data_IF_870927312705
#
_entry.id   IF_870927312705
#
_cell.length_a   1.000
_cell.length_b   1.000
_cell.length_c   1.000
_cell.angle_alpha   90.00
_cell.angle_beta   90.00
_cell.angle_gamma   90.00
#
_symmetry.space_group_name_H-M   'P 1'
#
loop_
_entity.id
_entity.type
_entity.pdbx_description
1 polymer ?
#
# COMPACT_ATOMS: atom_id res chain seq x y z
N UNK A 1 -44.20 -45.34 0.97
CA UNK A 1 -44.32 -44.30 1.29
C UNK A 1 -43.48 -44.04 2.14
N UNK A 2 -42.92 -44.54 3.55
CA UNK A 2 -41.92 -43.59 4.83
C UNK A 2 -40.65 -43.31 4.26
N UNK A 3 -39.87 -43.71 2.68
CA UNK A 3 -39.15 -42.98 2.13
C UNK A 3 -39.51 -41.76 0.81
N UNK A 4 -40.40 -41.87 0.39
CA UNK A 4 -40.48 -40.53 0.18
C UNK A 4 -40.78 -39.34 0.33
N UNK A 5 -41.49 -39.44 1.75
CA UNK A 5 -42.21 -38.34 3.00
C UNK A 5 -40.54 -37.61 3.32
N UNK A 6 -39.39 -38.41 3.34
CA UNK A 6 -38.06 -37.94 3.74
C UNK A 6 -37.40 -37.29 3.16
N UNK A 7 -37.40 -37.66 1.66
CA UNK A 7 -36.85 -36.73 0.77
C UNK A 7 -37.84 -35.70 0.18
N UNK A 8 -38.83 -35.55 0.46
CA UNK A 8 -39.69 -34.57 0.31
C UNK A 8 -39.25 -33.38 1.11
N UNK A 9 -39.26 -33.90 2.73
CA UNK A 9 -39.08 -32.76 3.68
C UNK A 9 -36.90 -32.51 4.10
N UNK A 10 -36.50 -32.88 3.27
CA UNK A 10 -35.08 -32.70 3.38
C UNK A 10 -34.90 -31.38 2.15
N UNK A 11 -35.93 -31.92 1.14
CA UNK A 11 -35.77 -30.50 0.21
C UNK A 11 -36.25 -29.46 0.53
N UNK A 12 -37.28 -29.34 1.26
CA UNK A 12 -38.29 -28.08 2.15
C UNK A 12 -37.24 -27.91 2.97
N UNK A 13 -36.55 -28.20 3.55
CA UNK A 13 -35.58 -27.81 4.55
C UNK A 13 -34.16 -26.98 3.98
N UNK A 14 -34.14 -27.84 2.77
CA UNK A 14 -32.66 -26.82 2.16
C UNK A 14 -33.03 -25.93 1.49
N UNK A 15 -34.41 -25.70 0.70
CA UNK A 15 -35.50 -24.35 0.25
C UNK A 15 -35.02 -23.08 1.27
N UNK A 16 -35.97 -23.35 2.73
CA UNK A 16 -35.56 -22.17 3.34
C UNK A 16 -34.20 -22.22 4.06
N UNK A 17 -33.21 -22.47 4.05
CA UNK A 17 -32.07 -22.35 4.43
C UNK A 17 -31.26 -21.42 3.01
N UNK A 18 -31.64 -21.91 1.97
CA UNK A 18 -31.03 -21.15 0.78
C UNK A 18 -31.78 -19.46 1.01
N UNK A 19 -33.16 -19.72 1.00
CA UNK A 19 -34.04 -18.44 1.19
C UNK A 19 -33.80 -17.17 2.54
N UNK A 20 -32.85 -17.87 3.63
CA UNK A 20 -32.77 -17.13 4.71
C UNK A 20 -31.04 -16.55 4.04
N UNK A 21 -30.17 -17.41 3.90
CA UNK A 21 -28.96 -16.69 3.05
C UNK A 21 -29.22 -15.39 2.39
N UNK A 22 -30.14 -15.71 1.13
CA UNK A 22 -30.58 -14.44 0.42
C UNK A 22 -30.91 -13.76 0.97
N UNK A 23 -31.55 -13.44 1.81
CA UNK A 23 -32.02 -12.84 3.21
C UNK A 23 -31.33 -11.60 3.72
N UNK A 24 -30.44 -12.42 3.68
CA UNK A 24 -29.43 -11.80 4.95
C UNK A 24 -28.41 -10.89 4.14
N UNK A 25 -28.09 -11.43 2.70
CA UNK A 25 -27.33 -10.90 1.86
C UNK A 25 -27.84 -9.35 1.40
N UNK A 26 -28.88 -9.70 1.29
CA UNK A 26 -29.29 -8.34 1.19
C UNK A 26 -29.93 -7.34 1.75
N UNK A 27 -29.30 -7.72 3.28
CA UNK A 27 -29.50 -6.48 4.54
C UNK A 27 -28.02 -5.76 4.67
N UNK A 28 -27.19 -6.36 3.88
CA UNK A 28 -25.33 -6.05 4.19
C UNK A 28 -25.54 -4.88 3.23
N UNK A 29 -26.03 -4.74 2.10
CA UNK A 29 -25.80 -3.76 1.17
C UNK A 29 -25.98 -2.49 1.40
N UNK A 30 -26.51 -2.55 2.62
CA UNK A 30 -27.09 -0.66 2.63
C UNK A 30 -26.06 0.22 3.73
N UNK A 31 -24.97 -0.34 4.02
CA UNK A 31 -24.24 0.40 4.72
C UNK A 31 -22.60 0.99 4.98
N UNK A 32 -22.41 -0.26 3.83
CA UNK A 32 -21.22 0.26 3.47
C UNK A 32 -20.84 0.75 1.73
N UNK A 33 -20.34 1.74 1.79
CA UNK A 33 -19.97 2.27 0.62
C UNK A 33 -18.58 2.13 -0.11
N UNK A 34 -18.42 0.69 -0.38
CA UNK A 34 -16.96 0.02 -1.01
C UNK A 34 -17.61 -0.52 -2.13
N UNK A 35 -17.22 -0.19 -3.64
CA UNK A 35 -17.60 -0.43 -4.80
C UNK A 35 -16.93 -1.90 -5.19
N UNK A 36 -18.49 -1.88 -5.74
CA UNK A 36 -17.89 -3.78 -6.34
C UNK A 36 -17.35 -3.44 -7.54
N UNK A 37 -16.42 -4.05 -7.70
CA UNK A 37 -15.71 -4.85 -8.72
C UNK A 37 -16.82 -5.34 -9.77
N UNK A 38 -16.75 -4.35 -11.10
CA UNK A 38 -17.31 -4.72 -12.29
C UNK A 38 -16.10 -5.02 -13.24
N UNK A 39 -15.89 -5.89 -13.73
CA UNK A 39 -15.03 -6.14 -14.69
C UNK A 39 -15.94 -6.03 -16.39
N UNK A 40 -15.60 -5.39 -16.47
CA UNK A 40 -16.35 -4.96 -18.17
C UNK A 40 -15.92 -6.30 -19.30
N UNK A 41 -16.82 -6.96 -19.96
CA UNK A 41 -17.23 -8.19 -20.88
C UNK A 41 -16.85 -7.27 -21.90
N UNK A 42 -15.69 -8.14 -23.08
CA UNK A 42 -15.33 -7.81 -24.40
C UNK A 42 -16.83 -7.68 -25.19
N UNK A 43 -17.20 -6.55 -25.40
CA UNK A 43 -18.25 -5.89 -26.88
C UNK A 43 -17.20 -6.06 -28.34
N UNK A 44 -16.97 -6.70 -29.44
CA UNK A 44 -16.03 -6.51 -30.65
C UNK A 44 -17.11 -5.56 -31.42
N UNK A 45 -16.31 -4.02 -32.11
CA UNK A 45 -16.37 -3.56 -32.60
C UNK A 45 -16.67 -3.90 -34.04
N UNK A 46 -18.03 -3.14 -34.83
CA UNK A 46 -17.97 -3.21 -36.32
C UNK A 46 -18.01 -1.58 -36.73
N UNK A 47 -16.78 -1.30 -37.79
CA UNK A 47 -16.74 0.29 -38.45
C UNK A 47 -17.71 0.64 -39.16
N UNK A 48 -18.38 1.97 -39.23
CA UNK A 48 -18.57 2.36 -40.53
C UNK A 48 -18.60 4.31 -40.56
N UNK A 49 -17.84 4.39 -41.61
CA UNK A 49 -17.11 5.79 -42.06
C UNK A 49 -18.05 6.89 -42.15
N UNK A 50 -18.02 7.85 -41.81
CA UNK A 50 -17.72 9.42 -42.92
C UNK A 50 -17.59 10.54 -42.20
N UNK A 51 -16.54 10.96 -43.32
CA UNK A 51 -15.82 12.50 -43.32
C UNK A 51 -17.07 13.47 -43.57
N UNK A 52 -16.84 14.47 -43.27
CA UNK A 52 -16.93 15.47 -43.73
C UNK A 52 -16.24 17.09 -42.88
N UNK A 53 -15.42 17.71 -44.09
CA UNK A 53 -15.20 19.22 -44.13
C UNK A 53 -15.92 20.12 -43.46
N UNK A 54 -15.43 21.00 -42.90
CA UNK A 54 -15.42 22.86 -43.57
C UNK A 54 -14.33 22.87 -42.77
N UNK A 55 -13.70 24.55 -43.16
CA UNK A 55 -13.29 25.66 -42.87
C UNK A 55 -14.46 26.57 -42.98
N UNK A 56 -13.53 27.66 -41.83
CA UNK A 56 -13.48 29.12 -42.00
C UNK A 56 -12.81 29.78 -40.85
N UNK A 57 -12.09 31.07 -41.48
CA UNK A 57 -11.20 32.00 -40.88
C UNK A 57 -12.36 32.84 -40.52
N UNK A 58 -11.68 33.82 -39.63
CA UNK A 58 -11.66 34.86 -40.02
C UNK A 58 -11.27 36.12 -38.64
N UNK A 59 -9.89 36.79 -38.69
CA UNK A 59 -9.46 37.97 -38.34
C UNK A 59 -10.35 38.82 -37.58
N UNK A 60 -9.04 39.92 -36.62
CA UNK A 60 -9.15 41.29 -36.21
C UNK A 60 -10.37 41.33 -35.30
N UNK A 61 -9.57 42.16 -34.10
CA UNK A 61 -8.65 43.67 -34.17
C UNK A 61 -8.80 43.84 -32.64
N UNK A 62 -7.65 44.44 -32.00
CA UNK A 62 -7.44 45.30 -30.82
C UNK A 62 -8.09 46.36 -30.39
N UNK A 63 -8.18 46.07 -29.23
CA UNK A 63 -8.38 47.89 -28.15
C UNK A 63 -7.62 47.58 -26.82
N UNK A 64 -6.94 48.80 -27.01
CA UNK A 64 -5.96 48.67 -25.59
C UNK A 64 -7.13 49.55 -23.99
N UNK A 65 -6.71 49.27 -23.19
CA UNK A 65 -7.10 50.20 -22.04
C UNK A 65 -6.75 49.93 -20.89
N UNK A 66 -5.49 51.19 -20.78
CA UNK A 66 -4.81 50.39 -18.95
C UNK A 66 -5.63 51.07 -18.10
N UNK A 67 -5.62 50.83 -16.78
CA UNK A 67 -5.50 51.31 -15.79
C UNK A 67 -4.74 50.83 -14.94
N UNK A 68 -3.87 51.29 -13.85
CA UNK A 68 -3.00 51.40 -12.91
C UNK A 68 -3.35 49.84 -11.55
N UNK A 69 -2.60 48.68 -11.55
CA UNK A 69 -2.29 48.53 -10.09
C UNK A 69 -1.36 48.68 -9.55
N UNK A 70 -1.52 48.78 -7.99
CA UNK A 70 -0.96 48.72 -6.99
C UNK A 70 0.25 47.44 -7.11
N UNK A 71 1.72 47.78 -7.00
CA UNK A 71 2.38 46.97 -6.50
C UNK A 71 1.70 46.45 -4.62
N UNK A 72 1.87 45.17 -4.60
CA UNK A 72 2.15 44.60 -3.27
C UNK A 72 3.06 43.56 -3.47
N UNK A 73 4.24 44.43 -2.73
CA UNK A 73 5.38 43.22 -2.86
C UNK A 73 5.87 42.13 -2.21
N UNK A 74 5.97 41.19 -3.14
CA UNK A 74 6.08 40.43 -2.80
C UNK A 74 7.58 40.08 -2.55
N UNK A 75 8.19 39.66 -1.12
CA UNK A 75 9.60 39.37 -1.08
C UNK A 75 9.70 37.76 -1.26
N UNK A 76 10.70 37.62 -2.43
CA UNK A 76 10.79 36.65 -3.03
C UNK A 76 12.07 36.03 -2.40
N UNK A 77 11.64 34.66 -1.47
CA UNK A 77 12.69 34.03 -0.85
C UNK A 77 13.47 33.43 -2.15
N UNK A 78 14.73 33.60 -2.04
CA UNK A 78 15.80 32.90 -3.27
C UNK A 78 16.57 32.12 -2.04
N UNK A 79 16.56 31.07 -2.46
CA UNK A 79 17.13 30.28 -1.34
C UNK A 79 18.28 30.17 -2.27
N UNK A 80 19.64 30.20 -1.08
CA UNK A 80 20.86 30.31 -1.02
C UNK A 80 21.45 29.16 -2.06
N UNK A 81 22.78 29.48 -2.74
CA UNK A 81 22.84 27.94 -3.65
C UNK A 81 23.19 27.00 -2.82
N UNK A 82 23.44 25.56 -3.11
CA UNK A 82 23.42 24.65 -2.26
C UNK A 82 25.05 24.97 -3.25
N UNK A 83 25.83 24.86 -1.86
CA UNK A 83 27.52 24.48 -2.41
C UNK A 83 27.54 22.97 -2.52
N UNK A 84 27.98 22.58 -3.88
CA UNK A 84 28.06 21.20 -3.84
C UNK A 84 29.61 21.24 -2.78
N UNK A 85 29.61 20.14 -1.69
CA UNK A 85 30.68 19.67 -0.99
C UNK A 85 31.06 18.43 -1.96
N UNK A 86 32.39 18.13 -2.46
CA UNK A 86 32.61 17.12 -3.24
C UNK A 86 33.07 16.46 -2.15
N UNK A 87 31.68 15.83 -1.45
CA UNK A 87 32.18 14.39 -0.58
C UNK A 87 31.94 12.80 -0.85
N UNK A 88 33.08 12.97 -0.73
CA UNK A 88 33.69 11.31 -1.03
C UNK A 88 32.64 10.56 -0.58
N UNK A 89 31.42 9.76 -0.89
CA UNK A 89 30.10 9.35 -0.63
C UNK A 89 30.70 7.88 -0.06
N UNK A 90 30.60 7.94 1.37
CA UNK A 90 30.99 7.03 2.63
C UNK A 90 29.57 6.63 2.77
N UNK A 91 29.88 4.88 2.50
CA UNK A 91 28.82 4.13 2.47
C UNK A 91 28.28 4.05 3.98
N UNK A 92 27.16 4.73 3.81
CA UNK A 92 26.42 4.21 5.04
C UNK A 92 26.02 3.05 5.55
N UNK A 93 26.25 2.49 6.28
CA UNK A 93 25.84 1.29 6.44
C UNK A 93 24.88 1.44 7.99
N UNK A 94 23.46 0.57 8.22
CA UNK A 94 22.58 0.28 9.20
C UNK A 94 22.61 -1.01 9.37
N UNK A 95 22.37 -1.15 10.68
CA UNK A 95 21.68 -2.59 10.98
C UNK A 95 20.11 -2.58 12.19
N UNK A 96 19.69 -3.05 11.27
CA UNK A 96 18.28 -3.44 12.69
C UNK A 96 19.41 -4.47 13.29
N UNK A 97 18.02 -4.50 14.51
CA UNK A 97 18.39 -5.65 15.79
C UNK A 97 17.67 -7.08 14.99
N UNK A 98 16.98 -7.13 14.12
CA UNK A 98 16.14 -8.44 13.34
C UNK A 98 17.67 -8.80 12.52
N UNK A 99 19.16 -8.70 12.46
CA UNK A 99 19.88 -8.95 11.94
C UNK A 99 19.93 -8.30 10.12
N UNK A 100 19.37 -7.48 9.92
CA UNK A 100 18.61 -6.82 8.86
C UNK A 100 19.69 -5.79 8.77
N UNK A 101 20.76 -6.65 7.22
CA UNK A 101 21.71 -4.78 7.36
C UNK A 101 21.13 -4.31 5.68
N UNK A 102 21.46 -3.02 5.64
CA UNK A 102 21.49 -2.44 4.36
C UNK A 102 22.61 -1.21 4.58
N UNK A 103 23.00 -0.90 2.73
CA UNK A 103 23.59 0.29 2.47
C UNK A 103 23.02 0.80 1.26
N UNK A 104 23.73 2.02 1.40
CA UNK A 104 23.70 2.90 -0.06
C UNK A 104 25.15 3.70 -0.60
N UNK A 105 25.05 2.52 -1.72
CA UNK A 105 26.20 3.66 -2.67
C UNK A 105 25.63 3.82 -4.31
N UNK A 106 26.23 5.29 -3.96
CA UNK A 106 25.81 5.64 -5.40
C UNK A 106 24.32 6.02 -5.86
N UNK A 107 23.28 5.95 -4.22
CA UNK A 107 22.10 5.82 -4.55
C UNK A 107 21.57 4.99 -4.82
N UNK A 108 21.51 3.71 -4.95
CA UNK A 108 21.83 1.85 -4.79
C UNK A 108 21.60 1.14 -3.81
N UNK A 109 20.59 1.29 -2.98
CA UNK A 109 20.24 0.58 -1.77
C UNK A 109 20.10 -1.40 -2.13
N UNK A 110 21.05 -1.83 -1.12
CA UNK A 110 21.94 -3.14 -1.17
C UNK A 110 21.25 -3.85 0.28
N UNK A 111 20.38 -4.75 0.48
CA UNK A 111 19.70 -5.11 1.60
C UNK A 111 20.26 -6.71 1.81
N UNK A 112 20.67 -7.18 3.25
CA UNK A 112 21.21 -8.26 3.57
C UNK A 112 19.95 -8.82 4.34
N UNK A 113 19.45 -9.72 4.15
CA UNK A 113 18.45 -10.44 5.22
C UNK A 113 18.91 -11.80 5.51
N UNK A 114 18.11 -12.20 7.03
CA UNK A 114 18.86 -13.21 7.20
C UNK A 114 17.83 -14.45 6.47
N UNK A 115 17.98 -16.06 6.34
CA UNK A 115 16.92 -16.82 6.19
C UNK A 115 16.11 -16.39 7.29
N UNK A 116 14.81 -16.32 6.32
CA UNK A 116 13.46 -16.94 7.50
C UNK A 116 13.57 -17.92 8.38
N UNK A 117 12.92 -17.61 9.88
CA UNK A 117 13.60 -19.05 10.54
C UNK A 117 11.87 -19.70 10.53
N UNK A 118 12.11 -20.50 9.83
CA UNK A 118 10.74 -21.58 10.10
C UNK A 118 10.53 -22.56 10.88
N UNK A 119 11.10 -22.54 11.71
CA UNK A 119 10.62 -23.23 13.34
C UNK A 119 9.17 -23.21 13.41
N UNK A 120 8.59 -21.74 13.80
CA UNK A 120 7.61 -21.78 13.76
C UNK A 120 6.26 -22.15 12.96
N UNK A 121 6.42 -22.63 11.63
CA UNK A 121 6.62 -23.62 11.10
C UNK A 121 5.30 -25.09 11.04
N UNK A 122 6.32 -25.59 12.36
CA UNK A 122 6.06 -26.84 13.07
C UNK A 122 5.07 -27.11 14.03
N UNK A 123 4.80 -25.62 14.39
CA UNK A 123 3.61 -25.37 15.89
C UNK A 123 2.12 -25.13 14.39
N UNK A 124 2.63 -24.52 13.21
CA UNK A 124 1.12 -24.59 12.85
C UNK A 124 -0.32 -25.29 12.52
N UNK A 125 0.11 -26.75 13.46
CA UNK A 125 -1.22 -27.29 13.78
C UNK A 125 -1.34 -27.26 15.08
N UNK A 126 -1.34 -26.48 15.86
CA UNK A 126 -1.69 -26.16 17.40
C UNK A 126 -2.32 -24.82 16.91
N UNK A 127 -2.81 -23.81 15.61
CA UNK A 127 -3.95 -22.76 15.54
C UNK A 127 -4.63 -23.39 14.88
N UNK A 128 -6.20 -22.30 15.40
CA UNK A 128 -7.40 -22.85 14.71
C UNK A 128 -7.40 -22.72 13.09
N UNK A 129 -8.04 -23.61 12.67
CA UNK A 129 -8.05 -23.87 11.09
C UNK A 129 -8.83 -22.81 10.79
N UNK A 130 -9.31 -21.76 11.10
CA UNK A 130 -9.97 -20.18 10.63
C UNK A 130 -10.25 -19.21 11.91
N UNK A 131 -9.84 -17.72 11.28
CA UNK A 131 -9.84 -17.11 12.20
C UNK A 131 -11.19 -16.57 12.70
N UNK A 132 -11.54 -16.55 14.23
CA UNK A 132 -12.77 -15.89 14.68
C UNK A 132 -12.65 -14.54 14.75
N UNK A 133 -13.45 -13.75 14.51
CA UNK A 133 -13.69 -12.59 14.52
C UNK A 133 -13.32 -12.19 16.58
N UNK A 134 -12.43 -11.01 16.55
CA UNK A 134 -12.19 -10.68 17.46
C UNK A 134 -12.21 -9.20 17.59
N UNK A 135 -13.33 -8.86 18.39
CA UNK A 135 -13.49 -7.50 18.62
C UNK A 135 -12.62 -6.91 20.12
N UNK A 136 -12.11 -5.54 20.61
CA UNK A 136 -10.96 -5.72 21.58
C UNK A 136 -12.58 -4.65 22.22
N UNK A 137 -11.62 -4.41 23.68
CA UNK A 137 -12.56 -4.10 24.86
C UNK A 137 -13.30 -2.88 24.60
N UNK A 138 -13.12 -2.09 23.68
CA UNK A 138 -13.73 -0.72 22.83
C UNK A 138 -14.52 -1.27 21.80
N UNK A 139 -14.92 -2.97 21.30
CA UNK A 139 -15.80 -3.20 20.26
C UNK A 139 -15.16 -2.61 18.89
N UNK A 140 -14.09 -2.60 18.65
CA UNK A 140 -12.99 -2.10 17.66
C UNK A 140 -13.20 -3.68 17.10
N UNK A 141 -13.78 -3.72 15.82
CA UNK A 141 -13.22 -4.74 14.74
C UNK A 141 -12.04 -5.14 14.38
N UNK A 142 -11.29 -6.06 15.23
CA UNK A 142 -9.87 -6.76 14.68
C UNK A 142 -9.70 -7.06 13.22
N UNK A 143 -10.75 -7.53 12.53
CA UNK A 143 -11.34 -7.82 11.47
C UNK A 143 -10.79 -7.01 10.17
N UNK A 144 -11.66 -5.74 10.48
CA UNK A 144 -11.48 -4.51 9.75
C UNK A 144 -10.50 -3.70 9.61
N UNK A 145 -10.99 -3.22 8.08
CA UNK A 145 -9.91 -2.26 7.54
C UNK A 145 -8.83 -1.24 8.58
N UNK A 146 -7.80 -1.38 9.12
CA UNK A 146 -6.85 -0.60 9.90
C UNK A 146 -6.77 0.24 8.88
N UNK A 147 -7.33 1.68 8.82
CA UNK A 147 -6.63 3.15 8.66
C UNK A 147 -5.73 3.63 10.31
N UNK A 148 -4.70 3.48 10.24
CA UNK A 148 -3.92 4.01 10.72
C UNK A 148 -3.68 5.64 10.50
N UNK A 149 -3.86 6.31 11.53
CA UNK A 149 -3.64 7.55 11.18
C UNK A 149 -4.78 8.80 10.54
N UNK A 150 -5.45 9.24 11.83
CA UNK A 150 -6.42 10.67 11.46
C UNK A 150 -5.46 11.72 11.67
N UNK A 151 -5.54 12.46 10.70
CA UNK A 151 -4.79 13.96 11.16
C UNK A 151 -5.95 14.95 10.69
N UNK A 152 -5.96 15.26 12.31
CA UNK A 152 -6.98 16.49 12.15
C UNK A 152 -6.18 18.02 12.61
N UNK A 153 -6.72 18.43 12.33
CA UNK A 153 -6.15 20.16 11.91
C UNK A 153 -6.71 20.71 13.28
N UNK A 154 -5.99 21.58 14.25
CA UNK A 154 -6.27 23.18 14.97
C UNK A 154 -6.88 24.14 14.00
N UNK A 155 -8.14 24.87 13.90
CA UNK A 155 -8.69 25.38 12.69
C UNK A 155 -7.92 26.64 13.32
N UNK A 156 -7.57 27.25 14.61
CA UNK A 156 -7.20 28.70 14.82
C UNK A 156 -5.44 28.37 14.20
N UNK A 157 -5.16 27.55 14.59
CA UNK A 157 -3.33 27.51 14.47
C UNK A 157 -2.94 26.52 13.20
N UNK A 158 -3.75 25.85 12.82
CA UNK A 158 -3.36 25.48 11.49
C UNK A 158 -2.62 23.76 11.89
N UNK A 159 -1.81 23.62 12.78
CA UNK A 159 -1.00 22.62 13.54
C UNK A 159 -1.78 21.47 13.38
N UNK A 160 -1.03 20.17 12.59
CA UNK A 160 -1.52 19.23 12.61
C UNK A 160 -1.39 17.96 13.99
N UNK A 161 -2.21 17.66 14.40
CA UNK A 161 -2.64 16.42 15.51
C UNK A 161 -2.70 14.78 14.67
N UNK A 162 -1.63 14.15 14.86
CA UNK A 162 -1.85 12.87 14.48
C UNK A 162 -2.80 12.19 15.72
N UNK A 163 -3.67 11.39 15.11
CA UNK A 163 -4.35 10.55 16.18
C UNK A 163 -4.28 9.43 15.31
N UNK A 164 -4.13 8.08 16.66
CA UNK A 164 -4.36 6.69 15.97
C UNK A 164 -5.99 5.79 15.95
N UNK A 165 -5.87 5.68 14.63
CA UNK A 165 -7.93 5.13 14.68
C UNK A 165 -8.16 3.96 15.45
N UNK A 166 -6.91 3.54 16.35
CA UNK A 166 -6.87 1.73 16.63
C UNK A 166 -6.84 2.41 18.18
N UNK A 167 -7.79 1.25 18.83
CA UNK A 167 -7.68 1.30 20.08
C UNK A 167 -6.05 0.27 20.44
N UNK A 168 -5.47 0.74 21.94
CA UNK A 168 -4.09 0.28 22.07
C UNK A 168 -3.97 -1.41 22.20
N UNK A 169 -5.35 -2.00 22.42
CA UNK A 169 -5.28 -3.32 22.53
C UNK A 169 -5.18 -4.18 20.63
N UNK A 170 -5.54 -2.76 19.98
CA UNK A 170 -4.79 -3.41 18.37
C UNK A 170 -3.58 -2.60 18.45
N UNK A 171 -3.10 -2.23 18.63
CA UNK A 171 -1.80 -1.59 18.77
C UNK A 171 -0.38 -2.39 19.18
N UNK A 172 -0.93 -3.04 20.68
CA UNK A 172 -0.05 -3.39 21.39
C UNK A 172 -0.11 -4.84 20.83
N UNK A 173 -1.47 -5.82 19.91
CA UNK A 173 -1.62 -6.80 19.43
C UNK A 173 -0.33 -6.47 17.97
N UNK A 174 -0.33 -5.85 17.05
CA UNK A 174 0.62 -5.23 16.41
C UNK A 174 1.79 -5.72 16.90
N UNK A 175 2.34 -4.65 17.86
CA UNK A 175 3.73 -5.03 18.79
C UNK A 175 4.22 -6.06 18.79
N UNK A 176 3.01 -6.73 19.73
CA UNK A 176 3.25 -7.97 20.16
C UNK A 176 3.97 -9.38 18.77
N UNK A 177 3.24 -8.66 17.91
CA UNK A 177 3.70 -9.69 16.31
C UNK A 177 4.72 -9.21 15.45
N UNK A 178 5.29 -8.01 16.07
CA UNK A 178 6.16 -7.54 15.39
C UNK A 178 5.68 -6.87 13.82
N UNK A 179 4.26 -6.26 14.05
CA UNK A 179 4.22 -5.67 13.14
C UNK A 179 4.37 -4.08 12.59
N UNK A 180 3.95 -3.74 11.46
CA UNK A 180 4.58 -2.46 11.71
C UNK A 180 3.84 -1.39 10.97
N UNK A 181 3.79 -0.66 11.62
CA UNK A 181 2.37 0.53 11.05
C UNK A 181 2.67 1.77 11.46
N UNK A 182 3.78 2.02 11.76
CA UNK A 182 4.87 3.37 11.39
C UNK A 182 6.07 3.14 11.93
N UNK A 183 7.27 4.02 12.05
CA UNK A 183 8.62 3.60 12.48
C UNK A 183 8.82 4.90 13.74
N UNK A 184 9.78 5.10 14.19
CA UNK A 184 10.56 6.22 15.13
C UNK A 184 9.85 7.63 15.18
N UNK A 185 9.10 7.23 16.40
CA UNK A 185 8.23 9.18 15.99
C UNK A 185 9.15 9.90 16.74
N UNK A 186 10.61 9.73 17.16
CA UNK A 186 11.13 10.76 17.55
C UNK A 186 12.50 11.39 16.45
N UNK A 187 12.40 10.47 15.32
CA UNK A 187 12.73 10.83 14.20
C UNK A 187 12.23 11.49 13.14
N UNK A 188 13.04 12.19 12.33
CA UNK A 188 12.23 12.41 11.01
C UNK A 188 12.61 11.69 9.91
N UNK A 189 12.06 10.92 9.98
CA UNK A 189 12.19 9.94 9.00
C UNK A 189 11.01 9.13 7.93
N UNK A 190 10.32 8.45 7.27
CA UNK A 190 9.54 8.46 6.47
C UNK A 190 9.87 7.25 5.42
N UNK A 191 8.59 6.54 5.60
CA UNK A 191 8.59 5.28 4.39
C UNK A 191 7.62 5.08 3.50
N UNK A 192 8.36 4.78 2.38
CA UNK A 192 7.84 4.68 1.32
C UNK A 192 7.37 3.36 0.93
N UNK A 193 5.83 3.22 0.60
CA UNK A 193 5.50 1.65 0.17
C UNK A 193 4.45 1.76 -0.48
N UNK A 194 4.54 0.50 -1.77
CA UNK A 194 3.79 0.71 -2.59
C UNK A 194 2.65 -0.58 -2.54
N UNK A 195 1.59 -0.49 -3.22
CA UNK A 195 0.94 -2.25 -3.52
C UNK A 195 0.83 -2.21 -5.13
N UNK A 196 1.15 -3.38 -5.24
CA UNK A 196 0.90 -3.75 -6.89
C UNK A 196 0.15 -4.75 -7.15
N UNK A 197 -1.24 -4.50 -7.25
CA UNK A 197 -2.09 -5.64 -7.65
C UNK A 197 -2.27 -5.71 -9.19
N UNK A 198 -2.40 -5.53 -9.89
CA UNK A 198 -2.06 -5.06 -11.03
C UNK A 198 -1.63 -3.50 -11.80
N UNK A 199 -1.41 -3.45 -13.30
CA UNK A 199 -0.47 -2.61 -13.51
C UNK A 199 -1.42 -2.31 -14.74
N UNK A 200 -1.02 -0.55 -15.04
CA UNK A 200 -1.80 0.31 -15.82
C UNK A 200 -1.34 1.26 -16.26
N UNK A 201 0.01 0.95 -16.45
CA UNK A 201 0.89 1.74 -16.85
C UNK A 201 1.90 2.64 -15.60
N UNK A 202 1.45 3.43 -14.86
CA UNK A 202 2.69 4.40 -13.92
C UNK A 202 3.78 3.73 -13.39
N UNK A 203 3.74 2.60 -12.81
CA UNK A 203 4.33 1.96 -12.21
C UNK A 203 6.08 2.19 -12.85
N UNK A 204 6.32 1.86 -14.03
CA UNK A 204 7.47 2.58 -15.04
C UNK A 204 7.99 4.06 -13.96
N UNK A 205 7.00 5.07 -14.25
CA UNK A 205 7.13 6.25 -14.05
C UNK A 205 7.35 6.85 -12.59
N UNK A 206 7.33 5.63 -11.61
CA UNK A 206 7.56 5.66 -10.41
C UNK A 206 8.85 5.24 -10.18
N UNK A 207 9.07 4.16 -10.49
CA UNK A 207 9.87 3.81 -10.74
C UNK A 207 11.30 4.63 -11.27
N UNK A 208 11.26 4.91 -12.13
CA UNK A 208 12.11 6.35 -12.52
C UNK A 208 12.11 7.53 -12.17
N UNK A 209 10.94 7.91 -10.89
CA UNK A 209 11.13 8.77 -9.90
C UNK A 209 12.28 8.40 -9.00
N UNK A 210 11.69 7.55 -8.27
CA UNK A 210 12.22 6.65 -7.05
C UNK A 210 13.88 6.87 -7.35
N UNK A 211 14.19 6.07 -8.47
CA UNK A 211 15.46 5.93 -9.31
C UNK A 211 16.36 7.70 -9.42
N UNK A 212 15.63 8.35 -9.82
CA UNK A 212 15.97 9.53 -10.32
C UNK A 212 16.37 10.27 -8.91
N UNK A 213 15.58 10.31 -7.80
CA UNK A 213 15.67 10.77 -6.60
C UNK A 213 16.78 10.16 -5.35
N UNK A 214 16.89 8.95 -5.89
CA UNK A 214 17.57 7.93 -5.03
C UNK A 214 17.10 7.76 -4.11
N UNK A 215 16.08 7.38 -4.08
CA UNK A 215 14.95 6.73 -2.54
C UNK A 215 14.50 4.84 -2.86
N UNK A 216 15.23 4.53 -1.68
CA UNK A 216 15.03 2.89 -1.68
C UNK A 216 13.69 3.07 -1.33
N UNK A 217 12.50 1.84 -1.64
CA UNK A 217 10.83 1.88 -1.40
C UNK A 217 10.88 0.32 -1.23
N UNK A 218 9.77 -0.36 -0.59
CA UNK A 218 8.96 -1.50 -0.53
C UNK A 218 8.00 -1.90 -1.53
N UNK A 219 7.51 -2.95 -2.31
CA UNK A 219 6.68 -3.40 -3.34
C UNK A 219 6.09 -4.02 -2.67
N UNK A 220 4.56 -4.26 -2.81
CA UNK A 220 3.91 -5.46 -1.91
C UNK A 220 3.24 -6.27 -3.51
N UNK A 221 3.82 -7.31 -3.46
CA UNK A 221 3.63 -7.70 -5.05
C UNK A 221 2.51 -8.90 -4.56
N UNK A 222 1.55 -9.09 -5.62
CA UNK A 222 0.53 -10.21 -5.76
C UNK A 222 1.11 -11.28 -6.72
N UNK A 223 0.79 -12.48 -6.42
CA UNK A 223 1.49 -13.66 -7.02
C UNK A 223 0.44 -13.09 -8.89
N UNK A 224 -0.50 -12.28 -9.03
CA UNK A 224 -0.97 -12.11 -10.83
C UNK A 224 0.30 -10.92 -10.61
N UNK A 225 0.51 -10.01 -10.04
CA UNK A 225 1.61 -9.07 -11.03
C UNK A 225 3.13 -9.76 -10.91
N UNK A 226 3.33 -10.52 -10.01
CA UNK A 226 4.41 -11.43 -9.87
C UNK A 226 4.64 -11.92 -11.48
N UNK A 227 3.70 -12.58 -11.85
CA UNK A 227 3.81 -13.18 -13.30
C UNK A 227 3.36 -12.55 -14.66
N UNK A 228 2.98 -11.17 -14.37
CA UNK A 228 2.42 -10.47 -15.57
C UNK A 228 3.80 -9.40 -15.82
N UNK A 229 4.37 -9.18 -14.58
CA UNK A 229 4.86 -7.38 -14.56
C UNK A 229 6.60 -8.44 -14.94
N UNK A 230 6.93 -8.98 -15.12
CA UNK A 230 8.65 -9.62 -14.51
C UNK A 230 9.26 -8.70 -15.17
N UNK A 231 9.25 -7.47 -15.96
CA UNK A 231 10.10 -6.71 -16.21
C UNK A 231 10.45 -5.68 -15.15
N UNK A 232 9.30 -5.26 -14.83
CA UNK A 232 8.81 -4.60 -13.51
C UNK A 232 9.19 -5.10 -12.09
N UNK A 233 9.17 -6.07 -11.89
CA UNK A 233 10.25 -6.78 -10.58
C UNK A 233 11.41 -7.21 -10.91
N UNK A 234 12.05 -6.95 -12.05
CA UNK A 234 13.19 -7.76 -12.58
C UNK A 234 14.04 -5.94 -12.16
N UNK A 235 13.27 -4.74 -12.54
CA UNK A 235 13.83 -3.52 -12.11
C UNK A 235 13.82 -3.00 -10.76
N UNK A 236 12.71 -3.36 -9.92
CA UNK A 236 12.46 -3.21 -8.53
C UNK A 236 13.89 -3.71 -8.02
N UNK A 237 14.04 -4.97 -8.01
CA UNK A 237 15.42 -5.56 -7.35
C UNK A 237 16.79 -4.82 -7.92
N UNK A 238 16.65 -4.72 -9.16
CA UNK A 238 17.97 -4.07 -10.02
C UNK A 238 18.18 -2.39 -9.44
N UNK A 239 16.98 -2.23 -9.09
CA UNK A 239 17.66 -0.49 -8.87
C UNK A 239 17.47 -0.65 -7.27
N UNK A 240 17.07 -1.40 -6.28
CA UNK A 240 17.49 -1.68 -4.87
C UNK A 240 16.53 -1.61 -4.21
N UNK A 241 15.20 -1.76 -4.51
CA UNK A 241 14.08 -1.57 -3.57
C UNK A 241 13.57 -3.26 -3.11
N UNK A 242 13.12 -3.19 -2.16
CA UNK A 242 12.73 -4.19 -1.55
C UNK A 242 11.50 -5.36 -1.66
N UNK A 243 11.00 -6.00 -2.06
CA UNK A 243 10.09 -7.14 -2.32
C UNK A 243 9.15 -7.68 -0.66
N UNK A 244 7.67 -6.62 -1.24
CA UNK A 244 7.00 -7.75 0.08
C UNK A 244 5.60 -8.47 -1.11
N UNK A 245 4.88 -9.23 0.28
CA UNK A 245 4.35 -10.26 -0.01
C UNK A 245 2.86 -9.24 -0.02
N UNK A 246 2.03 -9.50 -1.53
CA UNK A 246 0.77 -9.17 -0.60
C UNK A 246 -0.24 -10.54 -1.28
N UNK A 247 -0.28 -11.40 -0.58
CA UNK A 247 -0.69 -12.88 -1.29
C UNK A 247 -0.45 -13.52 -3.12
N UNK A 248 -1.09 -14.38 -3.35
CA UNK A 248 -1.03 -14.74 -4.93
C UNK A 248 -2.56 -14.22 -5.28
N UNK A 249 -3.29 -14.10 -4.47
CA UNK A 249 -5.10 -13.92 -4.92
C UNK A 249 -5.34 -12.43 -4.45
N UNK A 250 -4.71 -11.54 -3.72
CA UNK A 250 -5.97 -10.77 -3.14
C UNK A 250 -6.83 -11.16 -1.79
N UNK A 251 -7.03 -12.11 -1.38
CA UNK A 251 -7.69 -12.51 -0.74
C UNK A 251 -8.07 -11.67 0.62
N UNK A 252 -9.30 -12.21 0.95
CA UNK A 252 -9.26 -11.20 2.87
C UNK A 252 -8.79 -12.61 3.58
N UNK A 253 -8.02 -12.37 4.46
CA UNK A 253 -7.04 -13.34 4.84
C UNK A 253 -7.44 -13.58 6.22
N UNK A 254 -8.12 -13.11 6.91
CA UNK A 254 -9.66 -12.89 7.87
C UNK A 254 -10.16 -13.94 7.95
N UNK A 255 -10.71 -14.53 6.61
CA UNK A 255 -11.66 -15.24 5.79
C UNK A 255 -11.16 -16.20 5.23
N UNK A 256 -10.35 -16.70 5.13
CA UNK A 256 -9.78 -18.55 4.54
C UNK A 256 -9.54 -19.08 5.90
N UNK A 257 -9.18 -20.14 5.30
CA UNK A 257 -8.52 -20.93 6.07
C UNK A 257 -7.06 -21.22 6.46
N UNK A 258 -6.59 -22.11 7.41
CA UNK A 258 -4.99 -21.50 7.98
C UNK A 258 -4.25 -22.23 6.16
N UNK A 259 -4.25 -23.33 5.94
CA UNK A 259 -4.01 -23.90 4.60
C UNK A 259 -3.68 -22.96 3.32
N UNK A 260 -5.09 -22.45 3.31
CA UNK A 260 -4.90 -21.09 2.51
C UNK A 260 -4.08 -20.27 2.99
N UNK A 261 -4.47 -19.48 3.83
CA UNK A 261 -3.39 -18.58 4.60
C UNK A 261 -2.09 -19.22 4.00
N UNK A 262 -1.40 -20.06 4.08
CA UNK A 262 0.30 -20.62 3.82
C UNK A 262 0.64 -20.39 2.43
N UNK A 263 -0.70 -21.19 1.62
CA UNK A 263 -0.16 -21.39 0.38
C UNK A 263 -0.80 -19.90 -0.21
N UNK A 264 -0.86 -18.99 0.04
CA UNK A 264 -1.03 -17.61 -0.41
C UNK A 264 0.23 -16.84 -0.28
N UNK A 265 0.86 -17.09 0.67
CA UNK A 265 2.03 -16.44 1.30
C UNK A 265 2.83 -16.94 0.50
N UNK A 266 3.23 -18.22 0.85
CA UNK A 266 4.44 -19.34 0.18
C UNK A 266 4.25 -19.17 -1.44
N UNK A 267 3.06 -18.77 -2.21
CA UNK A 267 3.00 -19.47 -3.64
C UNK A 267 3.53 -17.78 -4.06
N UNK A 268 3.38 -16.88 -3.18
CA UNK A 268 4.06 -15.44 -4.07
C UNK A 268 5.94 -15.69 -3.95
N UNK A 269 6.26 -16.54 -3.24
CA UNK A 269 7.79 -16.81 -2.34
C UNK A 269 8.23 -17.60 -3.62
N UNK A 270 7.52 -18.93 -3.81
CA UNK A 270 7.56 -20.10 -4.58
C UNK A 270 7.76 -18.97 -5.98
N UNK A 271 7.10 -17.86 -6.90
CA UNK A 271 6.78 -17.76 -7.53
C UNK A 271 8.34 -16.56 -7.41
N UNK A 272 8.89 -15.37 -6.48
CA UNK A 272 9.69 -14.77 -6.98
C UNK A 272 10.49 -15.96 -6.96
N UNK A 273 11.16 -16.81 -6.22
CA UNK A 273 12.11 -18.05 -5.86
C UNK A 273 12.59 -18.38 -7.62
N UNK A 274 11.29 -18.80 -8.48
CA UNK A 274 11.76 -19.40 -9.47
C UNK A 274 11.98 -18.09 -10.58
N UNK A 275 11.49 -17.36 -11.06
CA UNK A 275 11.59 -16.30 -11.46
C UNK A 275 12.84 -15.28 -11.16
N UNK A 276 13.42 -15.13 -10.16
CA UNK A 276 14.40 -14.22 -9.48
C UNK A 276 14.99 -14.52 -8.16
N UNK A 277 15.93 -15.84 -8.77
CA UNK A 277 16.46 -16.56 -8.23
C UNK A 277 17.59 -15.53 -7.17
N UNK A 278 17.95 -14.79 -7.57
CA UNK A 278 18.68 -14.12 -7.20
C UNK A 278 18.05 -12.51 -6.20
N UNK A 279 16.87 -12.68 -5.88
CA UNK A 279 16.41 -11.41 -5.16
C UNK A 279 16.41 -11.87 -3.89
N UNK A 280 16.36 -11.37 -2.85
CA UNK A 280 16.33 -11.20 -0.95
C UNK A 280 15.20 -11.99 -0.77
N UNK A 281 15.19 -12.87 0.14
CA UNK A 281 13.98 -13.24 0.87
C UNK A 281 12.95 -12.28 1.00
N UNK A 282 11.56 -13.15 1.14
CA UNK A 282 10.59 -12.09 1.73
C UNK A 282 10.26 -12.23 3.23
N UNK A 283 10.53 -10.69 3.92
CA UNK A 283 10.31 -11.02 5.25
C UNK A 283 8.96 -10.24 5.46
N UNK A 284 8.76 -9.54 5.09
CA UNK A 284 7.48 -8.28 4.58
C UNK A 284 6.20 -8.85 3.72
N UNK A 285 5.44 -8.93 4.64
CA UNK A 285 3.86 -8.89 4.01
C UNK A 285 2.86 -8.14 4.27
N UNK A 286 1.68 -7.55 3.34
CA UNK A 286 1.01 -7.40 3.46
C UNK A 286 -0.42 -7.60 3.32
N UNK A 287 -1.48 -7.83 4.86
CA UNK A 287 -2.91 -8.37 4.39
C UNK A 287 -3.25 -7.33 3.13
N UNK A 288 -4.07 -7.88 2.16
CA UNK A 288 -4.79 -7.37 1.23
C UNK A 288 -6.53 -6.42 1.92
N UNK A 289 -6.08 -5.63 1.34
CA UNK A 289 -7.47 -4.74 2.12
C UNK A 289 -7.39 -3.98 3.40
N UNK A 290 -5.90 -4.26 3.84
CA UNK A 290 -6.22 -4.22 5.38
C UNK A 290 -6.62 -5.14 6.56
N UNK A 291 -7.52 -6.19 5.69
CA UNK A 291 -8.12 -6.90 6.30
C UNK A 291 -7.25 -8.19 7.46
N UNK A 292 -6.87 -7.55 8.51
CA UNK A 292 -5.90 -7.62 9.90
C UNK A 292 -6.54 -8.45 11.29
N UNK A 293 -6.57 -9.50 11.82
CA UNK A 293 -6.52 -9.67 13.08
C UNK A 293 -6.04 -10.36 13.96
N UNK A 294 -5.81 -11.06 15.31
CA UNK A 294 -4.69 -11.37 16.25
C UNK A 294 -4.47 -12.69 15.61
N UNK A 295 -5.14 -13.51 14.80
CA UNK A 295 -5.32 -14.93 13.96
C UNK A 295 -4.19 -14.48 13.00
N UNK A 296 -4.34 -13.71 11.77
CA UNK A 296 -3.60 -13.83 11.06
C UNK A 296 -2.32 -12.72 11.28
N UNK A 297 -2.11 -12.36 12.26
CA UNK A 297 -0.63 -11.82 13.06
C UNK A 297 0.31 -12.85 13.67
N UNK A 298 -0.56 -13.84 14.32
CA UNK A 298 0.22 -14.77 14.86
C UNK A 298 0.20 -15.95 13.73
N UNK A 299 -0.45 -16.10 12.80
CA UNK A 299 -0.15 -17.09 11.34
C UNK A 299 1.27 -16.35 10.47
N UNK A 300 1.17 -15.02 10.50
CA UNK A 300 2.53 -14.35 9.90
C UNK A 300 3.79 -14.35 10.05
N UNK A 301 3.29 -14.25 11.62
CA UNK A 301 4.43 -14.16 12.98
C UNK A 301 5.41 -15.60 12.67
N UNK A 302 4.69 -16.68 12.62
CA UNK A 302 4.96 -18.09 13.02
C UNK A 302 5.52 -18.59 11.52
N UNK A 303 5.01 -17.55 10.73
CA UNK A 303 5.83 -17.85 9.22
C UNK A 303 6.99 -16.90 8.99
N UNK A 304 7.75 -16.25 10.14
CA UNK A 304 8.85 -14.92 9.88
C UNK A 304 8.50 -13.98 9.04
N UNK A 305 7.35 -13.46 9.24
CA UNK A 305 6.41 -12.27 8.42
C UNK A 305 6.26 -11.04 9.21
N UNK A 306 6.98 -10.04 8.49
CA UNK A 306 6.31 -8.91 9.41
C UNK A 306 5.41 -8.62 8.92
N UNK A 307 4.38 -8.04 9.49
CA UNK A 307 2.99 -7.75 8.69
C UNK A 307 3.04 -6.21 9.06
N UNK A 308 3.08 -5.65 7.70
CA UNK A 308 3.00 -4.35 7.41
C UNK A 308 1.92 -3.66 6.90
N UNK A 309 1.16 -2.63 7.82
CA UNK A 309 0.47 -1.52 7.56
C UNK A 309 0.69 -0.47 7.29
N UNK A 310 -0.02 1.04 7.69
CA UNK A 310 0.31 1.89 7.02
C UNK A 310 -0.11 3.29 8.32
N UNK A 311 0.33 4.42 8.30
CA UNK A 311 0.05 5.82 9.10
C UNK A 311 -0.49 6.71 8.10
N UNK A 312 -0.37 6.37 6.91
CA UNK A 312 -1.18 7.24 6.08
C UNK A 312 -1.26 6.58 4.64
N UNK A 313 -2.16 6.71 4.46
CA UNK A 313 -3.38 6.43 2.98
C UNK A 313 -3.92 7.79 2.06
N UNK A 314 -4.30 7.14 1.56
CA UNK A 314 -5.46 8.18 0.45
C UNK A 314 -6.31 7.35 -0.31
N UNK A 315 -7.54 7.70 -1.29
CA UNK A 315 -8.42 6.97 -2.10
C UNK A 315 -7.59 7.33 -3.57
N UNK A 316 -6.52 6.55 -3.97
CA UNK A 316 -5.51 6.41 -5.06
C UNK A 316 -5.69 5.03 -6.08
N UNK A 317 -6.50 4.35 -5.70
CA UNK A 317 -6.65 2.95 -6.18
C UNK A 317 -7.79 2.99 -7.25
N UNK A 318 -8.52 3.44 -7.26
CA UNK A 318 -9.49 3.95 -8.18
C UNK A 318 -8.85 4.16 -10.13
N UNK A 319 -8.54 3.13 -10.77
CA UNK A 319 -7.91 4.13 -12.45
C UNK A 319 -8.84 4.64 -13.06
N UNK A 320 -10.43 4.37 -12.63
CA UNK A 320 -10.91 5.12 -13.60
C UNK A 320 -11.57 6.92 -12.35
N UNK A 321 -11.04 6.76 -11.80
CA UNK A 321 -11.49 8.01 -10.64
C UNK A 321 -10.27 8.05 -10.02
N UNK A 322 -9.35 8.65 -10.59
CA UNK A 322 -8.15 8.73 -9.64
C UNK A 322 -7.95 10.39 -9.29
N UNK A 323 -7.45 10.84 -7.96
CA UNK A 323 -7.59 12.07 -7.69
C UNK A 323 -6.84 13.33 -8.34
N UNK A 324 -7.23 14.35 -7.93
CA UNK A 324 -6.80 15.93 -8.23
C UNK A 324 -4.97 15.74 -8.24
N UNK A 325 -4.15 15.77 -8.53
CA UNK A 325 -2.71 15.72 -8.16
C UNK A 325 -3.04 17.14 -7.50
N UNK A 326 -3.17 18.02 -7.85
CA UNK A 326 -2.84 19.52 -6.26
C UNK A 326 -3.77 18.99 -5.14
N UNK A 327 -4.72 18.11 -5.34
CA UNK A 327 -5.53 17.87 -3.72
C UNK A 327 -4.33 16.41 -3.46
N UNK A 328 -4.22 15.36 -4.17
CA UNK A 328 -3.65 14.33 -3.42
C UNK A 328 -2.11 15.04 -3.07
N UNK A 329 -1.29 15.68 -3.91
CA UNK A 329 0.11 16.15 -3.00
C UNK A 329 -0.12 16.90 -1.83
N UNK A 330 -1.33 18.23 -1.94
CA UNK A 330 -1.82 18.70 -0.45
C UNK A 330 -1.94 17.65 0.62
N UNK A 331 -2.66 16.73 0.38
CA UNK A 331 -2.80 15.75 1.13
C UNK A 331 -2.12 14.74 1.82
N UNK A 332 -0.57 14.56 0.76
CA UNK A 332 0.01 13.63 1.62
C UNK A 332 1.49 14.41 2.38
N UNK A 333 1.64 15.74 1.37
CA UNK A 333 2.22 16.68 2.67
C UNK A 333 1.43 16.85 3.85
N UNK A 334 0.19 16.76 3.78
CA UNK A 334 -0.26 17.17 5.19
C UNK A 334 -0.46 16.09 5.87
N UNK A 335 -0.12 14.32 5.47
CA UNK A 335 0.00 13.86 6.10
C UNK A 335 1.24 13.13 6.27
N UNK A 336 2.18 14.20 6.42
CA UNK A 336 3.78 14.01 6.62
C UNK A 336 4.02 13.90 8.48
N UNK A 337 4.12 13.08 9.30
CA UNK A 337 4.53 13.27 10.63
C UNK A 337 6.44 12.06 10.30
N UNK A 338 6.48 12.37 11.54
CA UNK A 338 8.13 11.49 12.12
C UNK A 338 7.60 10.09 12.21
N UNK A 339 8.61 8.99 11.47
CA UNK A 339 8.07 7.47 11.30
C UNK A 339 6.94 7.56 10.27
N UNK A 340 6.69 8.02 9.43
CA UNK A 340 5.25 7.76 9.14
C UNK A 340 5.87 7.14 7.69
N UNK A 341 4.60 6.05 7.81
CA UNK A 341 4.90 5.13 6.53
C UNK A 341 3.48 4.98 5.12
N UNK A 342 3.74 5.60 4.76
CA UNK A 342 2.77 6.26 3.72
C UNK A 342 2.77 4.68 2.83
N UNK A 343 1.13 4.66 2.19
CA UNK A 343 0.89 3.58 1.80
C UNK A 343 0.21 4.11 -0.16
N UNK A 344 1.11 3.72 -1.00
CA UNK A 344 0.20 4.04 -2.41
C UNK A 344 0.54 2.80 -3.12
N UNK A 345 -1.00 3.22 -3.91
CA UNK A 345 -0.41 2.02 -5.19
C UNK A 345 0.20 2.22 -6.53
N UNK A 346 0.53 1.55 -7.26
CA UNK A 346 1.59 1.59 -8.36
C UNK A 346 0.56 1.57 -9.65
N UNK A 347 -0.35 1.43 -9.57
CA UNK A 347 -1.59 1.59 -10.80
C UNK A 347 -2.42 3.37 -10.62
N UNK A 348 -1.47 3.78 -9.50
CA UNK A 348 -2.41 5.25 -10.08
C UNK A 348 -1.14 6.31 -10.66
N UNK A 349 -1.94 6.89 -11.49
CA UNK A 349 -1.23 7.98 -12.47
C UNK A 349 -1.07 9.51 -11.89
N UNK A 350 -1.90 9.45 -10.73
CA UNK A 350 -1.56 10.63 -9.80
C UNK A 350 -0.09 10.64 -9.35
N UNK A 351 -0.37 8.83 -8.36
CA UNK A 351 0.75 8.75 -7.98
C UNK A 351 2.26 8.61 -8.44
N UNK A 352 1.89 8.56 -9.57
CA UNK A 352 3.26 8.96 -10.45
C UNK A 352 3.70 10.16 -10.82
N UNK A 353 2.61 11.25 -11.28
CA UNK A 353 2.23 12.85 -11.57
C UNK A 353 2.76 13.69 -10.08
N UNK A 354 2.77 13.20 -8.51
CA UNK A 354 3.02 13.88 -7.41
C UNK A 354 4.22 13.23 -7.11
N UNK A 355 4.56 11.97 -6.79
CA UNK A 355 6.02 11.75 -6.60
C UNK A 355 6.99 12.12 -5.89
N UNK A 356 7.29 12.67 -7.51
CA UNK A 356 9.05 13.72 -7.23
C UNK A 356 9.06 14.91 -6.10
N UNK A 357 7.91 15.72 -6.44
CA UNK A 357 7.38 16.67 -6.50
C UNK A 357 7.32 16.38 -4.28
N UNK A 358 6.40 15.27 -4.02
CA UNK A 358 6.57 14.83 -2.52
C UNK A 358 7.45 14.78 -1.78
N UNK A 359 8.81 14.05 -2.70
CA UNK A 359 9.80 13.41 -2.18
C UNK A 359 10.62 14.89 -2.17
N UNK A 360 10.94 15.68 -2.88
CA UNK A 360 11.49 16.82 -2.74
C UNK A 360 11.37 18.01 -2.00
N UNK A 361 10.27 17.83 -1.55
CA UNK A 361 9.19 18.85 -0.22
C UNK A 361 9.35 17.86 1.07
N UNK A 362 9.47 16.50 1.23
CA UNK A 362 9.97 15.71 2.43
C UNK A 362 11.12 15.96 2.84
N UNK A 363 11.72 16.22 1.81
CA UNK A 363 13.62 16.35 2.04
C UNK A 363 13.51 18.13 2.46
N UNK A 364 12.89 18.61 2.03
CA UNK A 364 12.82 20.62 2.08
C UNK A 364 12.02 20.51 3.90
N UNK A 365 11.41 19.21 4.34
CA UNK A 365 11.56 19.71 5.53
C UNK A 365 12.23 19.36 6.57
N UNK A 366 13.43 18.67 6.20
CA UNK A 366 14.51 17.64 7.02
C UNK A 366 14.11 16.72 7.58
N UNK A 367 13.55 15.59 6.67
CA UNK A 367 13.18 14.24 6.84
C UNK A 367 14.09 13.38 5.74
N UNK A 368 14.34 12.94 6.28
CA UNK A 368 14.81 11.73 5.60
C UNK A 368 13.81 10.20 4.82
N UNK A 369 14.07 9.94 3.85
CA UNK A 369 13.13 8.81 3.43
C UNK A 369 14.30 7.50 3.46
N UNK A 370 14.23 6.67 4.26
CA UNK A 370 14.68 5.17 4.29
C UNK A 370 13.80 4.18 3.76
N UNK A 371 14.51 3.28 3.66
CA UNK A 371 14.28 1.61 3.62
C UNK A 371 13.53 1.29 4.68
N UNK A 372 12.05 0.38 4.72
CA UNK A 372 11.31 -0.15 5.54
C UNK A 372 12.25 -0.66 6.75
N UNK A 373 13.29 -1.45 6.37
CA UNK A 373 13.93 -2.01 7.31
C UNK A 373 14.78 -1.19 8.09
N UNK A 374 14.68 -0.06 8.15
CA UNK A 374 15.00 0.55 8.79
C UNK A 374 14.16 0.78 9.96
N UNK A 375 13.25 0.29 10.34
CA UNK A 375 12.10 0.23 11.49
C UNK A 375 12.57 -0.98 12.28
N UNK A 376 13.13 -0.75 13.48
CA UNK A 376 13.48 -1.77 15.03
C UNK A 376 11.69 -1.82 15.47
N UNK A 377 11.47 -3.36 14.84
CA UNK A 377 10.14 -4.39 15.13
C UNK A 377 10.89 -4.83 16.63
N UNK A 378 11.97 -4.61 17.07
CA UNK A 378 12.09 -5.59 18.57
C UNK A 378 12.88 -6.86 18.36
N UNK A 379 13.09 -7.44 19.03
CA UNK A 379 12.97 -8.94 19.29
C UNK A 379 12.05 -9.90 19.18
N UNK A 380 12.06 -10.19 18.20
CA UNK A 380 10.81 -11.68 18.82
C UNK A 380 10.66 -12.46 19.76
#
# INVERSE_FOLDING_TARGET
MKKQLKTVLALTVAALLLSSCLREAAKVDKNSGIGRDNVPAETKSTDTDKETDSETTRDTETTSDTSETKESGETGYTPPPLDKKDEETTAETASSTDGISWKVENGKYTYSFPPRDESGLATLSEMDSTSTALFDDQGDDLTGSWHFGKTSYDEATGEATHSWDRSQTTLDLMNKYGGIYRGDETRKVCYLTFDCGYEYGPTKDILDTLKEKEVGAIFFLTGAYVKSEEDLVRRMIDEGHILGNHTVNHKNMTQVSKETFVDELEGVEDLIKEKFPDAEPLHYWRPPMGACNEWVLKLADKMDYHTVMWSWAYYDYDVNNQPDPADALAKAKNGLHPGVVYLFHTESTTNAAILGDLIDWIRAQGYEILPLCDINVGEK
#
